data_IF_570554683222
#
_entry.id   IF_570554683222
#
_cell.length_a   1.000
_cell.length_b   1.000
_cell.length_c   1.000
_cell.angle_alpha   90.00
_cell.angle_beta   90.00
_cell.angle_gamma   90.00
#
_symmetry.space_group_name_H-M   'P 1'
#
loop_
_entity.id
_entity.type
_entity.pdbx_description
1 polymer ?
#
# COMPACT_ATOMS: atom_id res chain seq x y z
N UNK A 1 10.13 -31.69 -22.51
CA UNK A 1 10.07 -31.05 -22.00
C UNK A 1 10.99 -30.58 -20.46
N UNK A 2 11.53 -29.70 -19.97
CA UNK A 2 12.30 -29.51 -19.19
C UNK A 2 11.48 -29.33 -17.73
N UNK A 3 12.93 -30.52 -17.32
CA UNK A 3 12.26 -30.53 -15.56
C UNK A 3 12.31 -29.78 -15.16
N UNK A 4 11.38 -29.45 -14.07
CA UNK A 4 11.06 -28.54 -12.55
C UNK A 4 12.45 -27.88 -12.60
N UNK A 5 12.80 -26.51 -11.93
CA UNK A 5 14.29 -26.49 -11.09
C UNK A 5 14.78 -27.40 -9.50
N UNK A 6 15.60 -27.53 -9.86
CA UNK A 6 15.62 -28.22 -8.06
C UNK A 6 15.72 -27.34 -7.05
N UNK A 7 15.10 -27.26 -5.65
CA UNK A 7 14.73 -26.41 -5.00
C UNK A 7 15.94 -26.10 -3.89
N UNK A 8 16.59 -24.84 -3.95
CA UNK A 8 17.91 -25.18 -2.98
C UNK A 8 17.30 -24.38 -1.58
N UNK A 9 18.02 -24.64 -0.81
CA UNK A 9 17.60 -24.67 0.62
C UNK A 9 19.25 -23.27 0.87
N UNK A 10 18.10 -22.14 1.86
CA UNK A 10 18.94 -21.13 1.47
C UNK A 10 19.08 -20.34 2.92
N UNK A 11 19.96 -20.50 3.68
CA UNK A 11 20.16 -20.34 5.37
C UNK A 11 21.25 -18.91 5.71
N UNK A 12 21.38 -18.65 4.41
CA UNK A 12 22.15 -17.02 4.77
C UNK A 12 21.60 -15.98 4.52
N UNK A 13 20.22 -16.07 4.00
CA UNK A 13 19.29 -15.31 3.97
C UNK A 13 17.94 -15.21 4.98
N UNK A 14 17.73 -14.38 5.50
CA UNK A 14 15.99 -14.49 6.62
C UNK A 14 15.84 -13.33 6.61
N UNK A 15 14.38 -13.56 6.58
CA UNK A 15 13.06 -12.33 7.08
C UNK A 15 12.96 -12.32 8.33
N UNK A 16 12.92 -11.26 8.63
CA UNK A 16 12.71 -10.75 10.19
C UNK A 16 11.36 -10.19 10.45
N UNK A 17 10.17 -10.39 10.96
CA UNK A 17 8.99 -9.47 11.07
C UNK A 17 9.23 -8.38 12.16
N UNK A 18 8.92 -7.25 11.62
CA UNK A 18 9.28 -5.72 12.34
C UNK A 18 8.17 -5.95 12.76
N UNK A 19 6.85 -5.45 12.30
CA UNK A 19 5.63 -5.02 12.56
C UNK A 19 4.26 -5.73 11.87
N UNK A 20 3.45 -5.88 12.69
CA UNK A 20 1.47 -5.68 11.38
C UNK A 20 1.27 -4.96 12.05
N UNK A 21 0.80 -4.15 11.05
CA UNK A 21 -0.28 -2.57 10.95
C UNK A 21 -1.18 -3.17 10.20
N UNK A 22 -2.47 -3.01 10.76
CA UNK A 22 -4.01 -2.91 10.56
C UNK A 22 -4.29 -1.89 9.57
N UNK A 23 -4.08 -2.12 8.01
CA UNK A 23 -4.24 -0.76 6.90
C UNK A 23 -5.80 -0.97 6.10
N UNK A 24 -6.70 -2.11 6.37
CA UNK A 24 -7.70 -2.60 6.17
C UNK A 24 -8.67 -3.31 7.28
N UNK A 25 -10.32 -2.77 6.76
CA UNK A 25 -10.90 -3.30 7.80
C UNK A 25 -11.72 -4.36 7.37
N UNK A 26 -11.78 -5.47 8.18
CA UNK A 26 -12.59 -6.44 7.81
C UNK A 26 -13.93 -6.44 7.12
N UNK A 27 -15.04 -5.54 7.21
CA UNK A 27 -16.28 -5.30 6.54
C UNK A 27 -16.18 -4.83 5.60
N UNK A 28 -14.49 -4.06 4.84
CA UNK A 28 -14.54 -3.70 3.53
C UNK A 28 -14.47 -4.85 1.92
N UNK A 29 -15.13 -4.70 1.34
CA UNK A 29 -15.64 -5.65 0.08
C UNK A 29 -14.42 -5.05 -1.03
N UNK A 30 -13.54 -5.67 -0.80
CA UNK A 30 -12.22 -5.40 -1.69
C UNK A 30 -13.24 -6.02 -2.96
N UNK A 31 -11.91 -5.11 -4.21
CA UNK A 31 -12.10 -5.49 -5.82
C UNK A 31 -11.71 -7.17 -5.42
N UNK A 32 -12.22 -8.06 -6.87
CA UNK A 32 -12.02 -9.16 -6.71
C UNK A 32 -10.98 -9.58 -8.06
N UNK A 33 -10.88 -8.29 -8.98
CA UNK A 33 -9.63 -8.54 -10.11
C UNK A 33 -8.32 -8.49 -9.30
N UNK A 34 -7.47 -7.88 -10.05
CA UNK A 34 -6.09 -8.05 -9.92
C UNK A 34 -6.42 -6.49 -9.23
N UNK A 35 -4.98 -6.61 -7.84
CA UNK A 35 -4.95 -5.08 -7.45
C UNK A 35 -3.44 -5.03 -6.87
N UNK A 36 -2.91 -3.35 -7.23
CA UNK A 36 -1.76 -3.45 -6.65
C UNK A 36 -2.46 -2.45 -5.53
N UNK A 37 -2.15 -2.52 -4.60
CA UNK A 37 -2.86 -1.70 -2.86
C UNK A 37 -1.55 -0.67 -2.55
N UNK A 38 -0.82 -0.93 -2.90
CA UNK A 38 0.74 -0.40 -1.98
C UNK A 38 1.20 -0.08 -3.02
N UNK A 39 1.95 1.51 -2.37
CA UNK A 39 3.31 2.02 -3.53
C UNK A 39 4.33 2.88 -2.28
N UNK A 40 5.33 2.89 -2.67
CA UNK A 40 6.31 3.47 -1.51
C UNK A 40 7.15 4.47 -1.99
N UNK A 41 7.36 5.72 -1.45
CA UNK A 41 8.13 6.58 -1.99
C UNK A 41 9.73 6.44 -1.24
N UNK A 42 10.56 5.50 -1.94
CA UNK A 42 11.38 5.40 -0.92
C UNK A 42 12.43 7.48 -0.33
N UNK A 43 12.38 7.97 -1.65
CA UNK A 43 12.74 9.36 -1.98
C UNK A 43 13.04 9.99 -0.21
N UNK A 44 11.51 9.63 -0.26
CA UNK A 44 10.38 10.61 0.87
C UNK A 44 10.20 9.91 2.13
N UNK A 45 10.55 8.74 2.28
CA UNK A 45 10.01 7.87 2.98
C UNK A 45 9.09 7.54 3.78
N UNK A 46 8.05 7.91 2.70
CA UNK A 46 6.54 7.71 2.64
C UNK A 46 5.66 6.29 1.64
N UNK A 47 4.64 5.79 2.78
CA UNK A 47 4.26 4.54 1.97
C UNK A 47 2.68 5.03 1.59
N UNK A 48 2.37 4.75 0.83
CA UNK A 48 0.38 4.35 0.59
C UNK A 48 -0.07 3.90 0.01
N UNK A 49 -1.42 3.37 0.92
CA UNK A 49 -1.78 2.31 0.61
C UNK A 49 -3.52 2.82 0.18
N UNK A 50 -3.76 2.34 -1.13
CA UNK A 50 -4.56 1.99 -2.02
C UNK A 50 -6.32 1.23 -1.20
N UNK A 51 -6.93 1.68 0.01
CA UNK A 51 -8.00 1.68 0.22
C UNK A 51 -9.15 1.83 -0.03
N UNK A 52 -10.46 0.99 0.03
CA UNK A 52 -11.69 0.80 -1.10
C UNK A 52 -12.15 2.55 -0.87
N UNK A 53 -12.18 3.36 -0.08
CA UNK A 53 -12.31 4.39 0.20
C UNK A 53 -11.62 5.46 0.25
N UNK A 54 -9.99 5.58 0.20
CA UNK A 54 -9.04 6.29 0.82
C UNK A 54 -7.48 5.82 0.20
N UNK A 55 -6.92 6.71 0.12
CA UNK A 55 -5.52 6.38 0.29
C UNK A 55 -5.10 6.65 1.62
N UNK A 56 -4.19 5.99 1.87
CA UNK A 56 -3.98 6.18 3.37
C UNK A 56 -2.33 6.44 3.38
N UNK A 57 -1.58 7.47 3.35
CA UNK A 57 -0.29 7.85 3.95
C UNK A 57 0.40 7.89 4.67
N UNK A 58 1.05 6.94 5.41
CA UNK A 58 2.17 6.56 6.08
C UNK A 58 3.65 7.09 6.35
N UNK A 59 4.17 7.31 6.91
CA UNK A 59 5.94 7.80 7.38
C UNK A 59 6.49 6.57 7.56
N UNK A 60 7.07 6.03 6.61
CA UNK A 60 8.16 4.66 6.84
C UNK A 60 8.86 4.92 8.54
N UNK A 61 9.35 6.09 9.12
CA UNK A 61 10.23 6.35 10.10
C UNK A 61 9.22 6.27 11.44
N UNK A 62 7.53 6.50 11.42
CA UNK A 62 6.68 6.13 11.71
C UNK A 62 6.02 4.88 12.08
N UNK A 63 6.36 3.85 11.41
CA UNK A 63 6.04 2.53 11.64
C UNK A 63 6.98 2.30 12.33
N UNK A 64 8.50 2.23 12.15
CA UNK A 64 10.04 1.76 12.51
C UNK A 64 10.17 2.21 13.97
N UNK A 65 9.32 3.36 14.55
CA UNK A 65 9.58 4.22 15.96
C UNK A 65 8.74 3.35 16.90
N UNK A 66 7.77 2.96 16.44
CA UNK A 66 6.66 2.40 17.15
C UNK A 66 6.65 1.24 18.25
N UNK A 67 6.79 1.50 19.42
CA UNK A 67 6.96 -0.03 20.09
C UNK A 67 6.72 -1.44 19.83
N UNK A 68 5.07 -1.38 19.59
CA UNK A 68 4.77 -2.90 19.17
C UNK A 68 5.30 -3.06 17.77
N UNK A 69 6.54 -2.41 17.21
CA UNK A 69 7.02 -3.07 16.04
C UNK A 69 8.35 -3.96 16.38
N UNK A 70 8.62 -4.40 17.52
CA UNK A 70 9.62 -5.00 18.13
C UNK A 70 9.26 -6.29 18.58
N UNK A 71 8.92 -7.11 17.42
CA UNK A 71 8.38 -8.73 16.96
C UNK A 71 7.78 -9.18 18.30
N UNK A 72 6.66 -8.36 18.34
CA UNK A 72 5.92 -8.80 19.13
C UNK A 72 4.47 -10.17 18.39
N UNK A 73 4.87 -10.17 17.32
CA UNK A 73 3.49 -10.66 16.31
C UNK A 73 1.94 -10.22 16.48
N UNK A 74 1.80 -9.24 17.40
CA UNK A 74 0.62 -9.00 17.72
C UNK A 74 -0.06 -7.22 16.57
N UNK A 75 -1.12 -7.25 16.08
CA UNK A 75 -1.44 -6.45 14.92
C UNK A 75 -2.00 -5.06 15.89
N UNK A 76 -1.02 -4.02 15.27
CA UNK A 76 -1.19 -2.97 15.82
C UNK A 76 -2.07 -1.86 14.28
N UNK A 77 -3.49 -1.77 15.40
CA UNK A 77 -4.60 -1.22 14.96
C UNK A 77 -4.58 0.32 14.67
N UNK A 78 -3.93 0.83 15.93
CA UNK A 78 -4.19 2.56 15.92
C UNK A 78 -2.75 2.85 15.64
N UNK A 79 -2.29 3.67 14.62
CA UNK A 79 -0.98 4.54 14.16
C UNK A 79 -1.12 5.73 13.47
N UNK A 80 -0.50 6.84 13.73
CA UNK A 80 -0.58 7.41 12.48
C UNK A 80 -0.45 8.14 10.96
N UNK A 81 -1.43 7.96 10.36
CA UNK A 81 -1.87 8.15 9.07
C UNK A 81 -2.46 8.98 8.56
N UNK A 82 -2.29 9.71 6.78
CA UNK A 82 -3.58 10.87 6.46
C UNK A 82 -4.00 10.25 5.60
N UNK A 83 -5.05 10.37 5.56
CA UNK A 83 -6.30 9.75 4.41
C UNK A 83 -6.55 10.70 3.88
N UNK A 84 -6.89 10.72 2.12
CA UNK A 84 -7.33 11.35 1.48
C UNK A 84 -8.13 10.56 0.86
N UNK A 85 -9.54 11.27 0.69
CA UNK A 85 -10.86 10.09 0.45
C UNK A 85 -10.82 10.03 -1.58
N UNK A 86 -11.35 9.11 -1.56
CA UNK A 86 -11.46 8.62 -2.99
C UNK A 86 -13.16 8.55 -3.00
N UNK A 87 -13.32 8.70 -4.73
CA UNK A 87 -14.61 8.77 -4.93
C UNK A 87 -15.02 7.01 -5.61
N UNK A 88 -14.19 6.39 -5.43
CA UNK A 88 -14.39 4.91 -5.43
C UNK A 88 -13.30 3.96 -5.31
N UNK A 89 -13.72 2.90 -5.84
CA UNK A 89 -12.48 1.81 -5.33
C UNK A 89 -11.16 1.84 -5.76
N UNK A 90 -10.14 2.10 -5.71
CA UNK A 90 -8.80 2.03 -6.12
C UNK A 90 -8.90 0.12 -6.58
N UNK A 91 -8.33 0.35 -8.16
CA UNK A 91 -7.40 -1.34 -8.53
C UNK A 91 -5.97 -1.06 -8.09
N UNK A 92 -5.24 -0.28 -8.80
CA UNK A 92 -3.42 0.18 -8.46
C UNK A 92 -3.65 1.43 -7.62
N UNK A 93 -2.26 1.59 -7.61
CA UNK A 93 -1.63 2.63 -6.69
C UNK A 93 0.08 2.56 -7.67
N UNK A 94 0.45 3.61 -8.15
CA UNK A 94 1.80 3.61 -8.70
C UNK A 94 2.50 4.89 -8.14
N UNK A 95 3.77 5.18 -7.97
CA UNK A 95 4.63 6.25 -7.98
C UNK A 95 5.48 6.47 -9.72
N UNK A 96 5.91 7.55 -9.46
CA UNK A 96 6.68 8.42 -10.96
C UNK A 96 8.20 7.79 -9.92
N UNK A 97 8.95 7.72 -11.34
CA UNK A 97 10.15 7.13 -11.09
C UNK A 97 10.91 8.59 -10.27
N UNK A 98 10.85 9.12 -10.44
CA UNK A 98 11.10 10.62 -9.51
C UNK A 98 10.50 10.95 -8.35
N UNK A 99 9.68 9.98 -7.77
CA UNK A 99 8.97 10.23 -6.65
C UNK A 99 7.86 11.12 -6.63
N UNK A 100 7.82 12.31 -7.38
CA UNK A 100 6.98 13.44 -7.34
C UNK A 100 5.36 13.18 -7.48
N UNK A 101 5.09 11.83 -8.44
CA UNK A 101 3.84 11.84 -8.22
C UNK A 101 3.02 10.66 -8.12
N UNK A 102 2.03 10.65 -7.61
CA UNK A 102 0.97 9.61 -7.19
C UNK A 102 -0.23 9.07 -7.87
N UNK A 103 -0.19 7.78 -9.15
CA UNK A 103 -0.89 7.61 -9.54
C UNK A 103 -1.67 6.60 -9.25
N UNK A 104 -3.24 6.82 -9.04
CA UNK A 104 -4.38 5.88 -8.45
C UNK A 104 -5.29 5.84 -9.68
N UNK A 105 -5.49 4.46 -10.03
CA UNK A 105 -5.99 3.84 -11.08
C UNK A 105 -8.01 3.08 -10.15
N UNK A 106 -9.06 3.60 -10.42
CA UNK A 106 -9.98 3.52 -10.21
C UNK A 106 -10.70 2.10 -10.73
N UNK A 107 -11.11 1.51 -10.03
CA UNK A 107 -12.26 0.27 -11.01
C UNK A 107 -13.14 0.85 -10.99
N UNK A 108 -14.09 0.18 -12.51
CA UNK A 108 -14.82 0.42 -12.67
C UNK A 108 -15.96 0.28 -12.11
N UNK A 109 -16.95 0.82 -11.50
CA UNK A 109 -18.59 0.70 -10.78
C UNK A 109 -19.18 -0.12 -12.13
N UNK A 110 -19.20 -0.38 -12.76
CA UNK A 110 -19.77 -1.07 -13.96
C UNK A 110 -19.23 -1.30 -15.02
N UNK A 111 -20.36 -2.14 -16.25
CA UNK A 111 -19.26 -2.84 -17.32
C UNK A 111 -19.04 -1.71 -18.33
N UNK A 112 -19.60 0.15 -17.76
CA UNK A 112 -20.48 1.04 -18.67
C UNK A 112 -19.43 1.87 -18.59
N UNK A 113 -18.84 2.20 -17.44
CA UNK A 113 -17.82 3.18 -16.61
C UNK A 113 -16.59 2.86 -17.51
N UNK A 114 -15.88 4.59 -17.91
CA UNK A 114 -14.68 4.61 -18.61
C UNK A 114 -13.71 4.01 -17.25
N UNK A 115 -12.86 3.87 -17.59
CA UNK A 115 -10.95 3.49 -16.56
C UNK A 115 -11.05 4.93 -16.51
N UNK A 116 -10.35 5.22 -15.04
CA UNK A 116 -9.95 6.31 -14.89
C UNK A 116 -9.11 6.46 -14.25
N UNK A 117 -7.62 7.22 -14.15
CA UNK A 117 -6.77 7.10 -13.11
C UNK A 117 -6.85 8.59 -12.70
N UNK A 118 -6.13 9.13 -10.77
CA UNK A 118 -6.41 10.04 -10.61
C UNK A 118 -4.73 10.48 -9.84
N UNK A 119 -4.42 11.60 -10.76
CA UNK A 119 -2.70 11.52 -10.70
C UNK A 119 -2.95 12.79 -9.28
N UNK A 120 -1.91 12.54 -8.49
CA UNK A 120 -1.81 12.96 -7.40
C UNK A 120 -0.29 14.08 -7.25
N UNK A 121 -0.07 15.00 -6.96
CA UNK A 121 1.58 15.45 -6.28
C UNK A 121 1.80 14.94 -4.72
N UNK A 122 2.59 14.47 -4.58
CA UNK A 122 3.33 13.58 -3.22
C UNK A 122 2.64 15.16 -2.04
N UNK A 123 3.22 16.27 -2.20
CA UNK A 123 3.30 17.44 -1.70
C UNK A 123 1.54 17.42 -1.59
N UNK A 124 0.57 17.25 -2.27
CA UNK A 124 -0.78 17.19 -2.30
C UNK A 124 -1.28 16.27 -1.04
N UNK A 125 -0.41 15.33 -0.81
CA UNK A 125 -0.92 14.18 0.22
C UNK A 125 -0.47 14.11 1.55
N UNK A 126 0.64 14.98 0.88
CA UNK A 126 1.46 15.25 2.70
C UNK A 126 1.65 16.50 3.44
N UNK A 127 0.43 17.43 2.80
CA UNK A 127 0.00 18.53 3.43
C UNK A 127 -1.22 18.46 4.77
N UNK A 128 -0.85 18.42 5.75
CA UNK A 128 -1.94 19.01 6.79
C UNK A 128 -2.54 20.05 7.01
#
# INVERSE_FOLDING_TARGET
MSSPPIPRDVQDFQFKLVSRFKVFNKSENLSQGPVNSLAVSSKHGLIFVASPSEIQVFETASILANPISKGSGADVESFPRHCVPLLSQPSHIGISCDHVLVAVALAPKDAQSCPVALIYSITSLTTK
#
